data_IF_312040298413
#
_entry.id   IF_312040298413
#
_cell.length_a   1.000
_cell.length_b   1.000
_cell.length_c   1.000
_cell.angle_alpha   90.00
_cell.angle_beta   90.00
_cell.angle_gamma   90.00
#
_symmetry.space_group_name_H-M   'P 1'
#
loop_
_entity.id
_entity.type
_entity.pdbx_description
1 polymer ?
#
# COMPACT_ATOMS: atom_id res chain seq x y z
N UNK A 1 -7.90 11.06 -9.87
CA UNK A 1 -8.99 10.48 -10.04
C UNK A 1 -9.47 9.82 -9.00
N UNK A 2 -11.00 9.56 -9.00
CA UNK A 2 -11.62 8.67 -7.56
C UNK A 2 -10.88 7.44 -8.15
N UNK A 3 -11.46 6.96 -7.39
CA UNK A 3 -11.27 5.19 -7.65
C UNK A 3 -12.75 4.51 -7.92
N UNK A 4 -13.76 4.98 -7.90
CA UNK A 4 -15.22 4.33 -8.46
C UNK A 4 -14.80 4.39 -10.09
N UNK A 5 -14.11 5.85 -10.51
CA UNK A 5 -14.16 6.52 -12.09
C UNK A 5 -13.00 5.12 -12.42
N UNK A 6 -11.91 5.00 -11.60
CA UNK A 6 -11.25 4.25 -12.30
C UNK A 6 -11.41 2.25 -12.69
N UNK A 7 -12.63 1.86 -11.85
CA UNK A 7 -13.16 0.81 -11.60
C UNK A 7 -13.95 0.82 -13.08
N UNK A 8 -14.93 1.65 -12.58
CA UNK A 8 -15.44 1.89 -14.06
C UNK A 8 -15.31 1.41 -15.44
N UNK A 9 -13.92 2.77 -15.56
CA UNK A 9 -12.94 2.31 -17.05
C UNK A 9 -12.69 0.94 -17.04
N UNK A 10 -12.50 -0.14 -16.17
CA UNK A 10 -11.97 -1.28 -16.23
C UNK A 10 -12.85 -2.09 -16.36
N UNK A 11 -14.33 -1.50 -16.16
CA UNK A 11 -15.55 -2.27 -16.56
C UNK A 11 -15.68 -2.25 -18.08
N UNK A 12 -15.80 -1.11 -18.24
CA UNK A 12 -16.24 -0.34 -19.82
C UNK A 12 -15.15 -1.36 -20.68
N UNK A 13 -14.00 -1.41 -20.49
CA UNK A 13 -12.50 -2.48 -21.18
C UNK A 13 -13.34 -3.81 -21.16
N UNK A 14 -13.59 -4.25 -19.41
CA UNK A 14 -14.14 -5.55 -20.05
C UNK A 14 -15.37 -6.16 -20.63
N UNK A 15 -15.96 -5.36 -20.26
CA UNK A 15 -17.63 -5.62 -20.74
C UNK A 15 -17.34 -5.20 -22.55
N UNK A 16 -16.72 -4.24 -23.21
CA UNK A 16 -16.74 -3.79 -24.34
C UNK A 16 -17.71 -2.65 -24.83
N UNK A 17 -18.08 -2.43 -23.62
CA UNK A 17 -19.48 -0.85 -23.61
C UNK A 17 -20.64 -2.38 -23.34
N UNK A 18 -20.85 -3.04 -23.57
CA UNK A 18 -22.44 -3.74 -23.16
C UNK A 18 -21.79 -4.37 -21.50
N UNK A 19 -23.07 -3.33 -20.84
CA UNK A 19 -23.35 -3.80 -19.37
C UNK A 19 -24.13 -5.29 -19.53
N UNK A 20 -23.66 -6.17 -18.79
CA UNK A 20 -24.37 -7.08 -18.24
C UNK A 20 -24.89 -7.13 -16.98
N UNK A 21 -26.17 -7.14 -16.68
CA UNK A 21 -26.16 -7.46 -14.91
C UNK A 21 -25.81 -8.86 -14.87
N UNK A 22 -25.44 -9.74 -15.87
CA UNK A 22 -24.92 -11.24 -15.40
C UNK A 22 -23.08 -11.07 -15.19
N UNK A 23 -22.75 -10.06 -14.88
CA UNK A 23 -21.17 -9.66 -14.72
C UNK A 23 -20.83 -10.01 -13.81
N UNK A 24 -19.89 -11.60 -13.71
CA UNK A 24 -19.90 -11.84 -12.60
C UNK A 24 -18.34 -11.12 -11.44
N UNK A 25 -17.89 -10.16 -12.41
CA UNK A 25 -16.77 -9.33 -12.17
C UNK A 25 -17.53 -8.09 -10.60
N UNK A 26 -17.36 -8.48 -9.58
CA UNK A 26 -17.37 -7.35 -8.68
C UNK A 26 -16.55 -6.38 -8.03
N UNK A 27 -16.94 -5.11 -8.36
CA UNK A 27 -15.80 -4.30 -7.72
C UNK A 27 -14.53 -4.54 -6.77
N UNK A 28 -14.42 -5.27 -6.12
CA UNK A 28 -13.73 -6.36 -5.09
C UNK A 28 -12.71 -6.69 -6.05
N UNK A 29 -12.79 -7.41 -6.67
CA UNK A 29 -11.82 -8.40 -7.54
C UNK A 29 -11.33 -7.55 -8.53
N UNK A 30 -12.19 -6.14 -9.37
CA UNK A 30 -11.14 -5.36 -9.85
C UNK A 30 -10.35 -4.21 -9.05
N UNK A 31 -10.40 -4.09 -8.12
CA UNK A 31 -10.14 -3.96 -6.58
C UNK A 31 -8.25 -3.98 -6.67
N UNK A 32 -8.77 -5.38 -6.31
CA UNK A 32 -7.61 -6.46 -5.70
C UNK A 32 -6.49 -6.38 -6.79
N UNK A 33 -7.11 -6.77 -7.92
CA UNK A 33 -6.35 -6.88 -9.23
C UNK A 33 -5.24 -5.66 -9.35
N UNK A 34 -6.22 -4.59 -9.56
CA UNK A 34 -5.90 -3.33 -9.87
C UNK A 34 -4.32 -2.91 -8.69
N UNK A 35 -4.37 -3.32 -7.35
CA UNK A 35 -3.93 -2.94 -6.18
C UNK A 35 -2.42 -3.99 -6.86
N UNK A 36 -2.72 -5.51 -7.53
CA UNK A 36 -1.81 -6.23 -7.80
C UNK A 36 -0.89 -5.25 -8.91
N UNK A 37 -1.64 -4.95 -10.07
CA UNK A 37 -0.88 -4.02 -11.52
C UNK A 37 -0.05 -3.24 -10.85
N UNK A 38 -0.63 -2.23 -9.90
CA UNK A 38 -0.18 -0.94 -9.49
C UNK A 38 0.79 -1.35 -8.64
N UNK A 39 1.08 -2.15 -7.42
CA UNK A 39 2.29 -2.49 -7.28
C UNK A 39 2.77 -2.74 -8.10
N UNK A 40 3.16 -3.89 -8.75
CA UNK A 40 3.91 -4.07 -10.38
C UNK A 40 4.60 -3.09 -11.01
N UNK A 41 3.57 -2.10 -11.63
CA UNK A 41 3.98 -0.82 -12.05
C UNK A 41 5.22 0.33 -11.13
N UNK A 42 4.58 0.26 -9.97
CA UNK A 42 5.71 1.35 -9.20
C UNK A 42 6.96 0.64 -8.56
N UNK A 43 6.82 -1.05 -8.41
CA UNK A 43 8.09 -1.39 -8.30
C UNK A 43 9.03 -1.67 -9.89
N UNK A 44 8.53 -1.67 -10.40
CA UNK A 44 9.24 -1.77 -12.28
C UNK A 44 9.96 -0.33 -11.95
N UNK A 45 9.46 0.89 -11.95
CA UNK A 45 9.81 2.04 -12.15
C UNK A 45 11.12 1.81 -11.05
N UNK A 46 10.80 1.76 -9.92
CA UNK A 46 11.19 1.77 -8.89
C UNK A 46 12.97 0.96 -8.78
N UNK A 47 12.62 -0.25 -9.95
CA UNK A 47 13.89 -1.34 -10.22
C UNK A 47 14.64 -0.40 -11.32
N UNK A 48 14.44 0.46 -12.32
CA UNK A 48 14.76 1.38 -13.36
C UNK A 48 15.06 2.32 -12.75
N UNK A 49 15.31 2.57 -11.50
CA UNK A 49 15.77 4.04 -10.88
C UNK A 49 14.67 5.36 -11.33
N UNK A 50 13.59 4.98 -12.06
CA UNK A 50 13.14 6.21 -12.30
C UNK A 50 12.07 7.00 -11.53
N UNK A 51 12.60 7.88 -11.43
CA UNK A 51 11.85 8.89 -10.55
C UNK A 51 10.46 8.46 -10.70
N UNK A 52 9.56 8.61 -9.24
CA UNK A 52 8.33 7.90 -8.48
C UNK A 52 7.52 9.39 -8.31
N UNK A 53 6.62 9.65 -9.36
CA UNK A 53 5.71 11.06 -9.09
C UNK A 53 5.21 10.99 -7.60
N UNK A 54 5.46 12.41 -7.44
CA UNK A 54 4.76 12.27 -6.28
C UNK A 54 3.60 12.45 -5.67
N UNK A 55 2.51 11.75 -6.90
CA UNK A 55 1.19 11.90 -6.50
C UNK A 55 0.98 10.14 -5.79
N UNK A 56 1.61 9.47 -6.47
CA UNK A 56 2.00 8.31 -5.91
C UNK A 56 2.00 7.99 -4.30
N UNK A 57 2.65 8.75 -3.86
CA UNK A 57 3.02 8.66 -2.59
C UNK A 57 1.45 9.18 -1.32
N UNK A 58 1.19 8.35 -0.79
CA UNK A 58 0.40 9.24 0.72
C UNK A 58 0.96 9.16 1.29
N UNK A 59 0.56 10.65 2.71
CA UNK A 59 0.89 11.12 3.64
C UNK A 59 0.14 10.43 4.70
N UNK A 60 0.47 10.16 5.76
CA UNK A 60 -0.12 9.69 6.92
C UNK A 60 0.28 10.83 8.13
N UNK A 61 -0.34 11.68 8.47
CA UNK A 61 -0.08 13.09 9.20
C UNK A 61 -0.08 12.76 10.81
N UNK A 62 -0.49 12.10 11.09
CA UNK A 62 -1.01 11.30 12.50
C UNK A 62 -0.71 10.20 13.25
N UNK A 63 0.51 9.67 13.71
CA UNK A 63 1.09 8.61 13.91
C UNK A 63 1.66 8.48 15.13
N UNK A 64 0.13 8.18 16.00
CA UNK A 64 0.93 8.23 17.65
C UNK A 64 1.71 7.55 18.09
N UNK A 65 2.91 7.42 18.98
CA UNK A 65 4.08 7.10 19.37
C UNK A 65 3.50 7.06 20.89
N UNK A 66 4.42 5.81 21.55
CA UNK A 66 4.03 5.38 22.65
C UNK A 66 5.24 5.26 23.14
N UNK A 67 5.50 4.76 24.24
CA UNK A 67 7.43 4.74 25.02
C UNK A 67 6.93 3.41 25.01
N UNK A 68 7.83 2.39 24.84
CA UNK A 68 8.08 1.43 24.82
C UNK A 68 8.29 0.74 26.13
N UNK A 69 7.39 -0.35 26.59
CA UNK A 69 8.20 -0.80 28.21
C UNK A 69 8.92 -1.82 27.92
N UNK A 70 10.40 -1.99 28.93
CA UNK A 70 11.30 -3.05 28.90
C UNK A 70 10.91 -4.46 28.22
N UNK A 71 9.73 -4.82 28.97
CA UNK A 71 9.51 -6.38 28.45
C UNK A 71 9.16 -6.93 27.05
N UNK A 72 8.87 -5.38 26.29
CA UNK A 72 8.00 -5.87 24.62
C UNK A 72 9.94 -5.23 24.02
N UNK A 73 10.73 -5.35 24.69
CA UNK A 73 12.23 -5.19 24.12
C UNK A 73 13.34 -4.93 24.56
N UNK A 74 13.12 -6.84 25.04
CA UNK A 74 14.24 -7.32 25.89
C UNK A 74 16.27 -6.45 25.28
N UNK A 75 16.15 -6.15 23.47
CA UNK A 75 17.22 -6.18 23.28
C UNK A 75 17.46 -4.30 23.49
N UNK A 76 16.60 -3.76 24.21
CA UNK A 76 16.73 -2.20 24.48
C UNK A 76 17.34 -2.23 25.78
N UNK A 77 19.28 -2.57 25.86
CA UNK A 77 19.63 -1.92 26.94
C UNK A 77 19.94 -1.27 26.89
N UNK A 78 20.09 -0.49 28.31
CA UNK A 78 19.97 0.76 28.91
C UNK A 78 20.90 1.65 28.13
N UNK A 79 20.50 2.09 27.22
CA UNK A 79 20.26 3.24 26.21
C UNK A 79 19.61 4.67 27.18
N UNK A 80 20.85 5.48 26.96
CA UNK A 80 20.34 6.94 26.86
C UNK A 80 19.42 7.14 25.75
N UNK A 81 18.56 6.67 25.34
CA UNK A 81 17.98 7.29 23.98
C UNK A 81 16.15 6.58 24.37
N UNK A 82 15.16 7.66 24.07
CA UNK A 82 14.52 7.36 24.50
C UNK A 82 13.90 6.44 23.02
N UNK A 83 12.91 5.48 23.00
CA UNK A 83 12.76 4.80 21.92
C UNK A 83 11.20 5.08 22.33
N UNK A 84 10.32 5.19 21.19
CA UNK A 84 9.00 5.21 20.85
C UNK A 84 8.74 4.36 20.03
N UNK A 85 7.37 3.44 20.22
CA UNK A 85 6.35 2.78 19.14
C UNK A 85 5.46 3.43 18.38
N UNK A 86 5.02 3.45 17.26
CA UNK A 86 3.46 3.56 16.84
C UNK A 86 2.84 2.59 17.62
N UNK A 87 1.48 3.25 18.15
CA UNK A 87 0.41 3.01 19.37
C UNK A 87 -0.17 1.34 18.63
N UNK A 88 -0.43 1.49 16.62
CA UNK A 88 -1.05 1.07 16.28
C UNK A 88 -0.04 0.66 14.91
N UNK A 89 -0.74 -0.62 14.60
CA UNK A 89 0.25 -1.17 13.07
C UNK A 89 0.08 -0.08 12.23
N UNK A 90 1.05 0.58 11.31
CA UNK A 90 1.02 1.15 10.38
C UNK A 90 0.79 0.17 9.00
N UNK A 91 -0.48 1.44 7.90
CA UNK A 91 -0.29 0.29 6.75
C UNK A 91 1.35 0.05 5.97
N UNK A 92 0.87 -1.39 5.39
CA UNK A 92 1.99 -2.00 4.98
C UNK A 92 2.67 -1.22 3.93
N UNK A 93 3.91 -0.75 4.25
CA UNK A 93 4.97 0.22 3.12
C UNK A 93 5.48 -0.86 2.04
N UNK A 94 5.64 -0.60 1.02
CA UNK A 94 5.77 -1.10 -0.19
C UNK A 94 7.41 -1.27 -0.34
N UNK A 95 7.57 -2.11 -0.74
CA UNK A 95 9.27 -2.64 0.24
C UNK A 95 10.05 -2.77 -1.93
N UNK A 96 11.14 -2.46 -2.11
CA UNK A 96 11.84 -2.75 -3.05
C UNK A 96 13.12 -3.31 -2.40
N UNK A 97 13.71 -4.59 -3.06
CA UNK A 97 14.56 -5.01 -2.24
C UNK A 97 14.99 -5.46 -0.35
N UNK A 98 15.64 -4.39 -0.36
CA UNK A 98 15.78 -4.35 1.05
C UNK A 98 15.36 -3.14 1.69
N UNK A 99 14.89 -2.16 1.08
CA UNK A 99 13.95 -0.73 1.31
C UNK A 99 12.80 -0.62 1.23
N UNK A 100 11.80 0.02 2.37
CA UNK A 100 10.98 0.60 2.57
C UNK A 100 11.01 1.72 1.61
N UNK A 101 9.82 1.96 0.64
CA UNK A 101 9.64 2.69 -0.68
C UNK A 101 9.23 4.30 0.81
N UNK A 102 9.97 4.57 1.24
CA UNK A 102 9.44 5.57 2.09
C UNK A 102 10.72 7.18 2.08
N UNK A 103 9.55 8.37 1.36
CA UNK A 103 10.06 9.41 1.33
C UNK A 103 10.41 9.96 2.41
N UNK A 104 9.99 9.94 3.59
CA UNK A 104 10.43 10.55 4.78
C UNK A 104 9.57 10.18 6.06
N UNK A 105 10.41 10.32 6.92
CA UNK A 105 9.67 10.26 8.19
C UNK A 105 9.78 11.52 9.25
N UNK A 106 8.80 12.65 9.72
CA UNK A 106 8.87 13.67 10.05
C UNK A 106 8.46 14.06 11.74
N UNK A 107 8.63 15.16 12.37
CA UNK A 107 7.75 15.96 13.36
C UNK A 107 6.67 16.32 12.49
N UNK A 108 5.63 16.63 13.03
CA UNK A 108 4.19 17.52 12.53
C UNK A 108 4.54 18.76 11.98
N UNK A 109 5.26 19.53 12.76
CA UNK A 109 6.12 20.72 12.26
C UNK A 109 7.25 20.61 11.19
N UNK A 110 7.00 19.66 10.60
CA UNK A 110 8.26 19.35 9.68
C UNK A 110 9.26 20.08 10.00
N UNK A 111 9.94 20.21 11.61
CA UNK A 111 11.03 21.03 12.16
C UNK A 111 12.34 19.70 12.04
N UNK A 112 12.11 18.46 12.05
CA UNK A 112 12.91 17.22 12.37
C UNK A 112 12.52 16.10 11.47
N UNK A 113 13.60 16.36 10.92
CA UNK A 113 13.26 14.13 9.43
C UNK A 113 14.62 13.38 10.73
N UNK A 114 13.64 12.06 10.62
CA UNK A 114 14.17 10.67 10.92
C UNK A 114 15.23 9.96 9.71
N UNK A 115 16.52 9.73 10.57
CA UNK A 115 16.56 8.37 9.58
C UNK A 115 16.74 7.31 9.39
N UNK A 116 16.20 6.86 8.39
CA UNK A 116 16.07 4.94 8.35
C UNK A 116 17.15 4.76 9.05
N UNK A 117 16.87 3.47 9.92
CA UNK A 117 17.85 2.27 10.11
C UNK A 117 17.57 1.42 10.16
N UNK A 118 18.47 -0.03 9.88
CA UNK A 118 18.38 -1.11 10.29
C UNK A 118 18.30 -1.67 11.29
N UNK A 119 18.24 -3.10 12.10
CA UNK A 119 17.87 -3.82 13.63
C UNK A 119 19.64 -3.74 13.73
N UNK A 120 20.51 -4.14 12.65
CA UNK A 120 22.07 -4.54 12.49
C UNK A 120 22.83 -3.20 13.01
N UNK A 121 22.42 -1.63 11.94
CA UNK A 121 23.18 -0.83 12.40
C UNK A 121 23.10 -0.16 13.61
N UNK A 122 21.55 -0.39 14.50
CA UNK A 122 21.28 0.57 15.65
C UNK A 122 22.17 -0.24 16.87
N UNK A 123 22.76 -1.62 16.89
CA UNK A 123 23.76 -2.33 17.55
C UNK A 123 25.08 -1.50 17.77
N UNK A 124 25.31 -0.70 17.00
CA UNK A 124 26.79 0.09 16.76
C UNK A 124 26.35 2.00 16.46
N UNK A 125 25.29 1.84 16.62
CA UNK A 125 24.94 3.57 17.02
C UNK A 125 25.35 3.82 18.17
N UNK A 126 24.71 3.27 19.24
CA UNK A 126 24.68 3.67 20.77
C UNK A 126 25.71 3.76 21.17
N UNK A 127 27.26 3.53 20.22
CA UNK A 127 28.65 3.42 21.02
C UNK A 127 28.99 4.47 20.24
N UNK A 128 28.84 5.53 19.51
CA UNK A 128 29.49 6.50 19.24
C UNK A 128 28.42 7.62 19.57
N UNK A 129 29.48 8.79 19.72
CA UNK A 129 29.14 9.76 20.30
C UNK A 129 28.85 10.77 19.32
N UNK A 130 29.05 10.85 18.14
CA UNK A 130 28.79 11.38 17.45
C UNK A 130 27.34 11.26 16.45
N UNK A 131 27.06 9.83 16.85
CA UNK A 131 25.75 9.64 16.11
C UNK A 131 24.36 9.20 17.41
N UNK A 132 24.79 8.98 18.32
CA UNK A 132 24.14 8.57 19.36
C UNK A 132 22.67 9.61 19.30
N UNK A 133 23.00 11.04 19.02
CA UNK A 133 21.56 11.78 18.98
C UNK A 133 21.38 12.34 18.17
N UNK A 134 21.18 11.40 17.03
CA UNK A 134 20.52 11.66 15.25
C UNK A 134 19.15 11.16 16.09
N UNK A 135 18.02 11.46 15.24
CA UNK A 135 16.97 10.68 15.17
C UNK A 135 17.00 9.83 13.99
N UNK A 136 15.96 9.14 14.59
CA UNK A 136 16.25 7.76 13.62
C UNK A 136 14.90 6.35 13.85
N UNK A 137 14.67 6.40 12.49
CA UNK A 137 13.45 5.32 12.33
C UNK A 137 13.86 4.07 12.15
N UNK A 138 13.23 2.90 12.11
CA UNK A 138 12.83 1.88 11.88
C UNK A 138 11.34 1.37 11.66
N UNK A 139 11.48 0.54 10.98
CA UNK A 139 9.73 -0.23 10.64
C UNK A 139 10.06 -1.98 10.90
N UNK A 140 9.50 -2.57 11.93
CA UNK A 140 9.78 -3.73 12.29
C UNK A 140 8.08 -4.30 12.54
N UNK A 141 7.62 -5.38 11.92
CA UNK A 141 6.37 -6.10 12.45
C UNK A 141 5.74 -5.06 11.97
N UNK A 142 5.31 -4.48 10.58
CA UNK A 142 4.34 -3.56 10.54
C UNK A 142 4.53 -2.19 12.38
N UNK A 143 5.27 -2.49 12.84
CA UNK A 143 5.18 -1.03 13.48
C UNK A 143 6.11 -0.07 13.50
N UNK A 144 5.89 1.29 13.71
CA UNK A 144 7.28 2.40 13.15
C UNK A 144 7.76 2.86 14.60
N UNK A 145 8.98 2.23 14.40
CA UNK A 145 9.89 3.02 16.39
C UNK A 145 10.76 3.66 15.90
N UNK A 146 10.58 4.80 16.44
CA UNK A 146 11.66 6.34 16.69
C UNK A 146 12.69 6.04 17.69
N UNK A 147 13.59 6.26 17.35
CA UNK A 147 14.73 6.33 18.03
C UNK A 147 15.38 7.77 17.98
N UNK A 148 16.36 8.47 19.83
CA UNK A 148 16.78 9.68 19.91
C UNK A 148 16.44 10.19 20.71
N UNK A 149 17.00 11.46 21.03
CA UNK A 149 16.33 12.36 21.65
C UNK A 149 15.27 12.90 21.53
N UNK A 150 14.51 13.23 22.50
CA UNK A 150 13.31 13.76 22.64
C UNK A 150 12.68 13.75 21.60
N UNK A 151 11.99 12.16 21.23
CA UNK A 151 11.05 11.55 20.28
C UNK A 151 9.70 12.17 20.59
N UNK A 152 8.84 13.23 19.74
CA UNK A 152 7.51 13.51 19.90
C UNK A 152 6.78 12.53 20.11
N UNK A 153 5.78 12.76 20.40
CA UNK A 153 4.55 12.08 20.78
C UNK A 153 3.80 11.52 19.56
N UNK A 154 3.96 12.47 18.24
CA UNK A 154 3.25 12.19 16.97
C UNK A 154 4.13 12.83 15.80
N UNK A 155 3.94 11.47 15.04
CA UNK A 155 5.15 11.56 13.95
C UNK A 155 4.05 11.68 12.69
N UNK A 156 4.68 11.84 11.67
CA UNK A 156 4.29 11.84 10.12
C UNK A 156 4.60 11.29 9.07
N UNK A 157 4.79 10.47 8.29
CA UNK A 157 5.04 9.18 7.55
C UNK A 157 4.92 9.78 5.85
N UNK A 158 5.62 9.72 4.79
CA UNK A 158 4.96 10.11 3.58
C UNK A 158 5.69 8.58 2.99
N UNK A 159 5.22 7.91 2.48
CA UNK A 159 4.84 6.34 1.81
C UNK A 159 4.63 5.98 0.58
N UNK A 160 4.95 4.91 0.13
CA UNK A 160 4.20 4.14 -0.71
C UNK A 160 3.59 2.87 -0.01
N UNK A 161 2.30 3.15 -0.34
CA UNK A 161 1.49 1.97 0.70
C UNK A 161 1.09 1.44 -0.29
N UNK A 162 0.76 -0.50 0.34
CA UNK A 162 0.54 -1.18 -0.28
C UNK A 162 -1.06 -1.25 -0.67
N UNK A 163 -1.82 -1.08 0.45
CA UNK A 163 -3.54 -0.64 -0.11
C UNK A 163 -3.21 0.56 0.67
N UNK A 164 -4.01 1.62 -0.56
CA UNK A 164 -4.06 2.91 -0.25
C UNK A 164 -5.41 3.13 0.71
N UNK A 165 -6.40 2.56 0.70
CA UNK A 165 -7.81 2.32 1.34
C UNK A 165 -7.11 2.34 2.76
N UNK A 166 -5.89 1.34 3.18
CA UNK A 166 -5.45 1.33 4.64
C UNK A 166 -5.11 2.77 4.81
N UNK A 167 -4.15 3.16 4.40
CA UNK A 167 -3.61 4.39 4.45
C UNK A 167 -4.30 5.07 4.79
N UNK A 168 -5.85 5.94 4.03
CA UNK A 168 -6.36 6.81 4.53
C UNK A 168 -7.04 6.42 5.67
N UNK A 169 -7.81 5.30 5.68
CA UNK A 169 -8.47 4.64 6.91
C UNK A 169 -7.72 4.86 8.03
N UNK A 170 -6.46 4.89 7.89
CA UNK A 170 -5.28 4.95 9.33
C UNK A 170 -5.44 6.52 10.04
N UNK A 171 -5.47 7.71 9.02
CA UNK A 171 -4.97 9.03 9.10
C UNK A 171 -6.97 9.25 9.60
N UNK A 172 -7.76 8.81 9.45
CA UNK A 172 -8.91 9.07 9.90
C UNK A 172 -8.97 8.70 11.51
N UNK A 173 -8.36 7.54 12.13
CA UNK A 173 -8.16 7.22 13.08
C UNK A 173 -7.17 8.17 14.37
N UNK A 174 -6.86 9.16 13.76
CA UNK A 174 -5.98 9.82 14.99
C UNK A 174 -7.00 11.22 14.88
N UNK A 175 -8.04 11.42 14.38
CA UNK A 175 -9.37 12.46 14.67
C UNK A 175 -9.94 11.91 15.72
N UNK A 176 -9.95 13.32 17.02
CA UNK A 176 -10.06 12.77 17.96
C UNK A 176 -12.00 12.87 18.28
N UNK A 177 -12.22 13.78 16.88
CA UNK A 177 -13.92 13.47 15.99
C UNK A 177 -13.82 12.06 15.56
N UNK A 178 -14.22 11.28 16.61
CA UNK A 178 -15.13 9.90 15.92
C UNK A 178 -16.16 10.62 15.58
N UNK A 179 -16.46 11.62 14.25
CA UNK A 179 -17.34 11.20 13.30
C UNK A 179 -17.16 10.65 12.65
N UNK A 180 -17.49 8.93 12.86
CA UNK A 180 -17.55 7.86 11.63
C UNK A 180 -18.35 8.07 10.48
N UNK A 181 -17.91 9.37 9.82
CA UNK A 181 -18.22 9.90 8.25
C UNK A 181 -17.71 8.23 7.60
N UNK A 182 -19.26 7.83 7.12
CA UNK A 182 -18.93 6.83 6.26
C UNK A 182 -17.99 7.20 5.14
N UNK A 183 -16.74 7.20 5.22
CA UNK A 183 -16.09 7.75 4.15
C UNK A 183 -16.29 6.39 2.71
N UNK A 184 -17.18 6.57 2.10
CA UNK A 184 -17.47 6.09 0.39
C UNK A 184 -15.89 5.86 -0.32
N UNK A 185 -15.44 4.24 -0.09
CA UNK A 185 -14.16 4.00 -0.53
C UNK A 185 -13.96 4.52 -1.92
N UNK A 186 -15.33 4.55 -2.68
CA UNK A 186 -15.44 4.84 -4.22
C UNK A 186 -14.88 5.91 -4.47
N UNK A 187 -15.08 6.98 -4.00
CA UNK A 187 -14.99 8.66 -3.71
C UNK A 187 -13.39 8.76 -3.59
N UNK A 188 -12.34 8.22 -2.73
CA UNK A 188 -11.84 8.05 -2.46
C UNK A 188 -10.45 8.76 -3.64
N UNK A 189 -9.47 9.51 -3.56
CA UNK A 189 -8.59 9.46 -4.77
C UNK A 189 -7.51 8.53 -4.68
N UNK A 190 -7.29 7.47 -5.98
CA UNK A 190 -6.80 6.65 -5.89
C UNK A 190 -4.92 7.14 -6.20
N UNK A 191 -3.97 7.17 -5.50
CA UNK A 191 -2.62 7.36 -5.52
C UNK A 191 -2.15 7.00 -7.09
N UNK A 192 -1.87 7.37 -7.98
CA UNK A 192 -1.21 7.12 -8.96
C UNK A 192 -1.36 8.05 -9.79
N UNK A 193 -0.31 8.60 -10.84
CA UNK A 193 -0.12 9.78 -11.72
C UNK A 193 -1.06 9.51 -12.72
N UNK A 194 -1.33 10.32 -14.07
CA UNK A 194 -2.48 9.93 -15.05
C UNK A 194 -1.76 8.62 -16.36
N UNK A 195 -0.80 9.13 -16.43
CA UNK A 195 0.24 8.16 -17.00
C UNK A 195 0.04 6.77 -16.82
N UNK A 196 0.36 6.72 -15.81
CA UNK A 196 0.51 5.14 -14.80
C UNK A 196 -0.91 4.57 -15.04
N UNK A 197 -1.74 5.65 -14.55
CA UNK A 197 -3.57 4.97 -14.67
C UNK A 197 -3.86 4.13 -15.85
N UNK A 198 -3.56 4.82 -17.10
CA UNK A 198 -4.16 3.95 -18.00
C UNK A 198 -3.53 3.07 -17.99
N UNK A 199 -2.55 2.78 -17.91
CA UNK A 199 -1.24 1.55 -17.80
C UNK A 199 -2.23 1.05 -17.39
N UNK A 200 -2.30 0.69 -16.13
CA UNK A 200 -2.90 0.21 -15.52
C UNK A 200 -3.91 -0.14 -15.31
N UNK A 201 -5.35 0.61 -16.01
CA UNK A 201 -6.61 0.13 -16.21
C UNK A 201 -6.55 -0.77 -17.08
N UNK A 202 -5.70 -0.98 -18.74
CA UNK A 202 -5.25 -1.43 -19.40
C UNK A 202 -5.01 -3.15 -19.37
N UNK A 203 -3.97 -3.41 -18.07
CA UNK A 203 -3.52 -4.13 -18.02
C UNK A 203 -4.26 -4.89 -17.14
N UNK A 204 -4.62 -4.13 -16.31
CA UNK A 204 -6.08 -4.88 -15.53
C UNK A 204 -6.89 -5.23 -16.04
N UNK A 205 -7.61 -4.56 -17.07
CA UNK A 205 -8.82 -5.57 -17.81
C UNK A 205 -8.47 -6.36 -18.70
N UNK A 206 -7.08 -6.49 -19.51
CA UNK A 206 -6.18 -7.65 -19.91
C UNK A 206 -6.36 -9.16 -19.25
N UNK A 207 -5.56 -8.88 -18.24
CA UNK A 207 -5.70 -10.01 -17.04
C UNK A 207 -6.79 -10.25 -16.64
N UNK A 208 -8.11 -9.45 -16.51
CA UNK A 208 -9.27 -9.71 -16.01
C UNK A 208 -9.72 -10.53 -17.42
N UNK A 209 -9.68 -9.95 -18.45
CA UNK A 209 -10.14 -11.17 -19.91
C UNK A 209 -9.52 -12.83 -20.04
N UNK A 210 -8.53 -12.63 -19.59
CA UNK A 210 -7.97 -13.96 -19.54
C UNK A 210 -8.37 -14.43 -18.53
N UNK A 211 -8.21 -14.35 -17.02
CA UNK A 211 -9.03 -15.04 -16.13
C UNK A 211 -10.59 -15.66 -16.52
N UNK A 212 -11.12 -14.41 -17.11
CA UNK A 212 -12.26 -15.15 -16.75
C UNK A 212 -13.49 -15.48 -18.21
N UNK A 213 -12.80 -15.03 -19.17
CA UNK A 213 -13.07 -15.57 -20.60
C UNK A 213 -12.63 -16.96 -21.17
N UNK A 214 -11.37 -17.12 -20.93
CA UNK A 214 -10.61 -18.49 -21.01
C UNK A 214 -11.57 -19.64 -20.37
N UNK A 215 -11.60 -19.50 -18.82
CA UNK A 215 -13.11 -20.29 -18.46
C UNK A 215 -14.34 -20.34 -19.42
N UNK A 216 -14.54 -19.51 -20.09
CA UNK A 216 -16.08 -19.48 -20.42
C UNK A 216 -16.09 -20.34 -21.57
N UNK A 217 -14.70 -20.52 -22.87
CA UNK A 217 -14.99 -20.89 -23.80
C UNK A 217 -14.65 -22.52 -23.79
N UNK A 218 -14.35 -23.06 -22.57
CA UNK A 218 -13.02 -24.27 -22.47
C UNK A 218 -14.98 -25.12 -22.39
N UNK A 219 -16.25 -24.20 -21.47
CA UNK A 219 -17.58 -24.92 -20.97
C UNK A 219 -18.33 -24.77 -21.66
N UNK A 220 -18.29 -23.87 -23.10
CA UNK A 220 -18.56 -24.14 -24.46
C UNK A 220 -18.45 -25.08 -25.43
N UNK A 221 -17.43 -25.65 -25.74
CA UNK A 221 -16.62 -26.16 -26.76
C UNK A 221 -16.95 -27.84 -26.55
N UNK A 222 -17.10 -27.86 -25.07
CA UNK A 222 -17.75 -29.50 -24.36
C UNK A 222 -19.40 -29.89 -24.47
N UNK A 223 -19.77 -28.85 -25.32
CA UNK A 223 -21.74 -29.21 -25.79
C UNK A 223 -21.67 -28.91 -27.08
N UNK A 224 -20.40 -28.91 -27.96
CA UNK A 224 -20.14 -29.00 -29.66
C UNK A 224 -20.57 -30.00 -30.27
N UNK A 225 -19.17 -31.53 -29.14
CA UNK A 225 -19.29 -32.41 -29.96
C UNK A 225 -19.48 -33.81 -29.65
N UNK A 226 -21.15 -33.84 -29.50
CA UNK A 226 -21.58 -35.36 -29.17
C UNK A 226 -21.56 -35.34 -31.34
N UNK A 227 -21.18 -36.81 -31.93
CA UNK A 227 -21.71 -37.16 -32.70
C UNK A 227 -22.47 -37.74 -33.12
N UNK A 228 -23.24 -37.59 -34.15
CA UNK A 228 -24.69 -37.54 -34.09
C UNK A 228 -24.59 -38.94 -34.56
N UNK A 229 -24.47 -40.07 -34.40
CA UNK A 229 -24.94 -41.17 -34.57
C UNK A 229 -25.74 -41.37 -35.57
N UNK A 230 -25.65 -40.90 -37.15
CA UNK A 230 -26.91 -41.93 -37.53
C UNK A 230 -26.84 -42.92 -37.83
N UNK A 231 -27.71 -44.00 -37.19
CA UNK A 231 -28.44 -45.19 -37.45
C UNK A 231 -29.30 -45.12 -38.75
N UNK A 232 -28.55 -45.60 -39.34
CA UNK A 232 -29.16 -45.95 -41.00
C UNK A 232 -28.89 -47.23 -40.70
N UNK A 233 -29.81 -48.77 -40.65
CA UNK A 233 -30.34 -49.63 -41.07
C UNK A 233 -31.53 -49.95 -41.04
#
# INVERSE_FOLDING_TARGET
MKLGEVIQRVQSLYSRDVQSDDSRLSSRHIYNKLLTVRTRLISQKSKQKQKINDWNYQTISCIEMIDIQPHECPCAPAVNCTVKRSRYMIPKVMTDYNNNLIDYVMTIDSGDKFDFTNKSEMLHINGNKYTASKRRYLIDNDYLFAYGKDVPQILQIRALFEDPIEAVKFTTLCSSEVNERCIDIFDMEFPMDGDTIDIAVQLTSEELIVLFKQNMEDVSNDTGDIPVINSKG
#
